data_IF_694816980923
#
_entry.id   IF_694816980923
#
_cell.length_a   1.000
_cell.length_b   1.000
_cell.length_c   1.000
_cell.angle_alpha   90.00
_cell.angle_beta   90.00
_cell.angle_gamma   90.00
#
_symmetry.space_group_name_H-M   'P 1'
#
loop_
_entity.id
_entity.type
_entity.pdbx_description
1 polymer ?
#
# COMPACT_ATOMS: atom_id res chain seq x y z
N UNK A 1 -47.12 -10.93 4.43
CA UNK A 1 -46.24 -10.72 3.64
C UNK A 1 -44.84 -11.22 3.96
N UNK A 2 -44.88 -12.61 3.76
CA UNK A 2 -43.73 -13.42 4.44
C UNK A 2 -42.35 -12.99 3.78
N UNK A 3 -41.53 -13.14 4.51
CA UNK A 3 -39.86 -12.86 4.07
C UNK A 3 -39.07 -13.71 3.29
N UNK A 4 -38.44 -13.51 2.49
CA UNK A 4 -37.05 -14.16 1.63
C UNK A 4 -36.70 -15.05 2.23
N UNK A 5 -36.55 -14.87 3.73
CA UNK A 5 -35.89 -16.27 4.24
C UNK A 5 -36.32 -17.46 4.62
N UNK A 6 -38.19 -17.83 4.74
CA UNK A 6 -38.59 -18.97 4.83
C UNK A 6 -38.68 -19.43 3.38
N UNK A 7 -38.55 -18.90 1.94
CA UNK A 7 -38.38 -19.70 0.85
C UNK A 7 -36.94 -19.88 0.29
N UNK A 8 -35.69 -19.95 1.17
CA UNK A 8 -34.66 -20.27 0.96
C UNK A 8 -34.42 -21.74 2.04
N UNK A 9 -35.07 -21.91 3.10
CA UNK A 9 -34.98 -23.40 3.68
C UNK A 9 -35.85 -24.31 3.23
N UNK A 10 -36.51 -24.27 2.44
CA UNK A 10 -37.74 -25.14 1.89
C UNK A 10 -37.49 -25.81 0.34
N UNK A 11 -35.93 -25.36 -0.13
CA UNK A 11 -35.47 -25.77 -0.97
C UNK A 11 -34.11 -26.58 -0.45
N UNK A 12 -33.74 -27.10 0.58
CA UNK A 12 -32.89 -27.92 0.82
C UNK A 12 -32.79 -29.18 1.30
N UNK A 13 -34.32 -30.06 0.94
CA UNK A 13 -34.35 -31.17 1.47
C UNK A 13 -34.61 -32.19 0.69
N UNK A 14 -34.59 -32.30 -0.47
CA UNK A 14 -35.05 -32.71 -1.59
C UNK A 14 -33.95 -33.32 -2.27
N UNK A 15 -33.54 -34.56 -2.73
CA UNK A 15 -32.42 -34.96 -3.61
C UNK A 15 -31.39 -35.31 -3.20
N UNK A 16 -31.12 -36.39 -2.41
CA UNK A 16 -29.89 -37.49 -2.15
C UNK A 16 -30.40 -38.87 -1.74
N UNK A 17 -30.59 -39.78 -2.96
CA UNK A 17 -30.83 -41.05 -2.26
C UNK A 17 -31.06 -42.06 -3.95
N UNK A 18 -30.28 -42.66 -4.48
CA UNK A 18 -29.96 -44.04 -4.98
C UNK A 18 -28.40 -44.14 -5.87
N UNK A 19 -27.97 -44.56 -5.01
CA UNK A 19 -26.57 -45.71 -5.83
C UNK A 19 -27.39 -46.88 -6.55
N UNK A 20 -26.87 -47.17 -7.88
CA UNK A 20 -25.76 -47.88 -7.86
C UNK A 20 -26.10 -49.15 -9.40
N UNK A 21 -25.00 -49.76 -9.82
CA UNK A 21 -25.00 -50.58 -10.98
C UNK A 21 -24.26 -50.58 -12.36
N UNK A 22 -22.95 -51.85 -12.33
CA UNK A 22 -22.57 -51.44 -13.31
C UNK A 22 -22.82 -51.94 -15.28
N UNK A 23 -21.72 -51.56 -15.65
CA UNK A 23 -20.75 -52.53 -17.10
C UNK A 23 -21.04 -52.38 -18.43
N UNK A 24 -20.66 -52.68 -19.14
CA UNK A 24 -19.95 -52.56 -20.47
C UNK A 24 -20.45 -52.55 -22.04
N UNK A 25 -19.76 -52.33 -22.51
CA UNK A 25 -20.21 -52.27 -24.08
C UNK A 25 -19.91 -51.10 -25.13
N UNK A 26 -18.41 -51.73 -25.71
CA UNK A 26 -17.85 -51.34 -26.83
C UNK A 26 -18.23 -50.34 -28.33
N UNK A 27 -17.13 -49.99 -28.53
CA UNK A 27 -16.44 -49.67 -29.91
C UNK A 27 -16.78 -49.06 -30.89
N UNK A 28 -16.00 -48.36 -31.48
CA UNK A 28 -15.79 -48.04 -32.89
C UNK A 28 -16.22 -46.96 -34.08
N UNK A 29 -15.40 -46.08 -34.39
CA UNK A 29 -14.92 -45.60 -35.56
C UNK A 29 -15.70 -44.88 -35.93
N UNK A 30 -13.93 -44.27 -37.04
CA UNK A 30 -13.65 -43.60 -38.17
C UNK A 30 -14.43 -42.05 -38.15
N UNK A 31 -13.31 -40.89 -38.82
CA UNK A 31 -13.04 -40.06 -39.59
C UNK A 31 -13.31 -39.37 -40.64
N UNK A 32 -12.66 -38.41 -41.06
CA UNK A 32 -12.45 -37.34 -41.98
C UNK A 32 -13.26 -35.61 -41.94
N UNK A 33 -12.73 -34.84 -42.56
CA UNK A 33 -11.49 -34.48 -43.21
C UNK A 33 -11.70 -33.07 -43.32
N UNK A 34 -10.44 -32.31 -43.62
CA UNK A 34 -11.07 -31.28 -44.55
C UNK A 34 -10.47 -29.48 -43.74
N UNK A 35 -9.36 -29.42 -43.72
CA UNK A 35 -8.54 -28.59 -44.71
C UNK A 35 -8.75 -27.07 -45.05
N UNK A 36 -7.43 -26.42 -44.65
CA UNK A 36 -6.57 -25.30 -45.67
C UNK A 36 -6.59 -24.05 -45.38
N UNK A 37 -5.74 -23.89 -46.22
CA UNK A 37 -4.74 -23.04 -46.44
C UNK A 37 -4.01 -21.42 -45.89
N UNK A 38 -2.95 -21.60 -45.41
CA UNK A 38 -1.64 -21.25 -46.13
C UNK A 38 -1.28 -19.37 -45.94
N UNK A 39 -0.34 -19.21 -45.46
CA UNK A 39 1.01 -18.40 -45.75
C UNK A 39 0.52 -17.06 -45.57
N UNK A 40 1.93 -16.60 -45.47
CA UNK A 40 3.19 -15.68 -45.68
C UNK A 40 4.50 -15.44 -45.25
N UNK A 41 5.74 -15.57 -44.94
CA UNK A 41 6.83 -15.06 -44.48
C UNK A 41 7.14 -13.71 -44.88
N UNK A 42 7.96 -13.18 -44.12
CA UNK A 42 8.58 -11.82 -43.69
C UNK A 42 9.85 -11.32 -42.70
N UNK A 43 11.23 -12.29 -42.91
CA UNK A 43 12.12 -11.61 -42.23
C UNK A 43 12.65 -9.89 -42.34
N UNK A 44 12.87 -9.18 -41.94
CA UNK A 44 13.67 -8.69 -41.50
C UNK A 44 14.69 -8.28 -39.79
N UNK A 45 15.72 -8.76 -40.49
CA UNK A 45 17.02 -7.94 -40.02
C UNK A 45 16.50 -6.63 -39.59
N UNK A 46 17.45 -6.15 -38.37
CA UNK A 46 17.73 -4.49 -37.97
C UNK A 46 17.95 -4.44 -36.66
N UNK A 47 19.06 -4.49 -36.09
CA UNK A 47 19.99 -4.48 -34.85
C UNK A 47 19.10 -2.53 -34.26
N UNK A 48 18.33 -2.78 -33.07
CA UNK A 48 19.07 -1.36 -32.43
C UNK A 48 19.01 -1.79 -31.25
N UNK A 49 20.41 -1.61 -30.55
CA UNK A 49 20.23 -1.13 -28.73
C UNK A 49 20.10 -0.07 -28.53
N UNK A 50 18.38 -0.43 -28.23
CA UNK A 50 17.42 0.54 -27.33
C UNK A 50 17.75 0.46 -25.68
N UNK A 51 18.77 1.67 -25.27
CA UNK A 51 19.32 1.28 -23.96
C UNK A 51 18.04 1.27 -23.27
N UNK A 52 17.92 0.15 -22.14
CA UNK A 52 16.78 0.16 -21.41
C UNK A 52 16.82 0.84 -20.42
N UNK A 53 16.10 2.09 -20.17
CA UNK A 53 15.41 2.67 -19.16
C UNK A 53 14.32 2.59 -18.48
N UNK A 54 14.46 1.62 -17.30
CA UNK A 54 13.10 1.27 -16.65
C UNK A 54 12.79 2.21 -16.19
N UNK A 55 11.50 2.69 -16.72
CA UNK A 55 10.97 4.29 -15.89
C UNK A 55 10.22 4.00 -14.50
N UNK A 56 10.23 4.28 -14.01
CA UNK A 56 9.71 4.18 -12.78
C UNK A 56 7.75 4.56 -12.95
N UNK A 57 6.94 4.05 -12.97
CA UNK A 57 5.69 4.41 -12.54
C UNK A 57 5.20 6.22 -12.60
N UNK A 58 4.54 6.89 -13.49
CA UNK A 58 4.94 8.07 -12.70
C UNK A 58 4.09 8.04 -11.72
N UNK A 59 4.47 9.54 -10.59
CA UNK A 59 4.11 9.72 -9.73
C UNK A 59 2.82 10.11 -9.38
N UNK A 60 2.20 9.78 -9.66
CA UNK A 60 0.27 9.97 -9.21
C UNK A 60 0.54 11.44 -8.64
N UNK A 61 0.74 11.26 -7.19
CA UNK A 61 0.62 12.43 -5.98
C UNK A 61 1.35 13.59 -6.30
N UNK A 62 2.64 13.23 -7.09
CA UNK A 62 3.17 14.87 -7.50
C UNK A 62 2.51 15.53 -8.46
N UNK A 63 1.19 15.17 -9.13
CA UNK A 63 0.30 16.08 -10.36
C UNK A 63 -1.09 16.07 -10.10
N UNK A 64 -1.48 16.32 -8.86
CA UNK A 64 -3.44 16.34 -9.00
C UNK A 64 -3.37 17.44 -7.83
N UNK A 65 -3.68 18.17 -8.48
CA UNK A 65 -4.80 19.06 -7.17
C UNK A 65 -6.35 18.66 -7.10
N UNK A 66 -6.77 17.57 -7.22
CA UNK A 66 -8.04 17.16 -6.71
C UNK A 66 -8.61 16.64 -6.30
N UNK A 67 -7.37 16.40 -4.84
CA UNK A 67 -7.90 15.85 -4.03
C UNK A 67 -8.56 16.82 -2.84
N UNK A 68 -8.83 18.21 -3.21
CA UNK A 68 -9.47 19.04 -2.64
C UNK A 68 -10.87 19.39 -3.51
N UNK A 69 -11.06 18.90 -4.45
CA UNK A 69 -12.53 19.25 -5.28
C UNK A 69 -13.49 18.17 -5.14
N UNK A 70 -13.38 17.04 -5.25
CA UNK A 70 -14.46 15.85 -5.15
C UNK A 70 -14.85 15.05 -3.82
N UNK A 71 -14.33 15.95 -2.96
CA UNK A 71 -14.89 15.24 -1.93
C UNK A 71 -16.19 16.77 -1.02
N UNK A 72 -16.83 16.59 -2.10
CA UNK A 72 -18.64 16.93 -1.65
C UNK A 72 -19.08 15.48 -1.53
N UNK A 73 -18.96 15.86 0.44
CA UNK A 73 -19.33 14.84 1.11
C UNK A 73 -21.22 14.77 1.04
N UNK A 74 -22.18 14.27 0.66
CA UNK A 74 -23.86 14.54 0.34
C UNK A 74 -23.63 13.89 2.26
N UNK A 75 -22.80 13.51 2.73
CA UNK A 75 -23.00 13.12 4.25
C UNK A 75 -24.22 14.33 4.88
N UNK A 76 -25.57 13.94 4.98
CA UNK A 76 -26.13 14.44 5.90
C UNK A 76 -26.42 13.62 7.24
N UNK A 77 -25.12 13.86 8.24
CA UNK A 77 -24.53 13.19 9.30
C UNK A 77 -25.82 13.74 10.38
N UNK A 78 -26.98 13.29 10.76
CA UNK A 78 -28.09 13.50 11.89
C UNK A 78 -27.45 13.14 12.84
N UNK A 79 -27.08 13.91 13.77
CA UNK A 79 -26.59 13.90 15.00
C UNK A 79 -27.34 13.20 15.79
N UNK A 80 -27.19 12.12 16.33
CA UNK A 80 -27.85 11.17 17.03
C UNK A 80 -26.68 10.85 18.40
N UNK A 81 -26.84 12.51 19.24
CA UNK A 81 -25.72 11.55 20.40
C UNK A 81 -26.43 11.07 21.17
N UNK A 82 -26.64 10.54 21.92
CA UNK A 82 -26.72 9.02 23.09
C UNK A 82 -26.22 9.65 23.93
N UNK A 83 -26.09 10.65 25.17
CA UNK A 83 -25.20 11.24 26.21
C UNK A 83 -25.41 9.80 27.20
N UNK A 84 -24.76 9.18 27.20
CA UNK A 84 -23.93 8.90 28.68
C UNK A 84 -22.99 9.41 29.58
N UNK A 85 -24.63 9.82 30.44
CA UNK A 85 -24.20 10.24 31.86
C UNK A 85 -22.77 9.64 32.41
N UNK A 86 -21.55 10.18 33.20
CA UNK A 86 -20.55 9.47 34.27
C UNK A 86 -21.22 9.50 35.59
N UNK A 87 -21.43 8.55 36.08
CA UNK A 87 -21.53 7.95 37.95
C UNK A 87 -20.87 8.64 38.69
N UNK A 88 -21.15 9.75 39.40
CA UNK A 88 -20.56 10.36 40.54
C UNK A 88 -19.69 9.54 41.56
N UNK A 89 -18.33 9.94 41.76
CA UNK A 89 -18.36 9.53 42.96
C UNK A 89 -17.17 10.98 43.71
N UNK A 90 -17.43 10.53 44.65
CA UNK A 90 -17.28 12.19 45.77
C UNK A 90 -16.43 12.16 46.37
N UNK A 91 -15.44 12.86 47.25
CA UNK A 91 -14.46 13.71 47.94
C UNK A 91 -13.24 13.73 47.19
N UNK A 92 -11.86 14.91 48.00
CA UNK A 92 -12.26 15.92 48.84
C UNK A 92 -11.71 16.90 48.73
N UNK A 93 -11.93 18.17 48.96
CA UNK A 93 -11.12 19.86 49.35
C UNK A 93 -9.58 19.10 49.30
N UNK A 94 -9.14 20.27 48.68
CA UNK A 94 -8.32 21.61 49.38
C UNK A 94 -8.33 22.61 48.13
N UNK A 95 -8.36 23.60 48.65
CA UNK A 95 -8.72 25.32 48.25
C UNK A 95 -7.07 25.79 48.16
N UNK A 96 -6.69 26.64 46.64
CA UNK A 96 -6.05 28.14 47.48
C UNK A 96 -6.63 28.48 46.01
N UNK A 97 -7.46 29.31 45.92
CA UNK A 97 -7.76 30.81 45.40
C UNK A 97 -6.91 31.79 45.70
N UNK A 98 -6.04 32.95 44.67
CA UNK A 98 -5.89 34.19 44.58
C UNK A 98 -5.83 34.48 43.63
N UNK A 99 -6.03 35.97 42.74
CA UNK A 99 -6.52 36.00 41.29
C UNK A 99 -5.44 37.27 40.71
N UNK A 100 -5.48 37.57 39.16
CA UNK A 100 -5.19 38.52 38.81
C UNK A 100 -6.32 38.72 37.48
N UNK A 101 -6.78 39.37 37.41
CA UNK A 101 -7.84 40.05 36.31
C UNK A 101 -6.77 41.37 35.55
N UNK A 102 -7.47 41.68 34.62
CA UNK A 102 -6.42 43.09 33.35
C UNK A 102 -6.27 42.13 32.45
N UNK A 103 -6.57 42.44 30.94
CA UNK A 103 -7.60 43.53 31.03
C UNK A 103 -7.57 44.05 28.81
N UNK A 104 -8.61 43.94 28.88
CA UNK A 104 -9.04 44.13 27.67
C UNK A 104 -8.83 45.37 26.75
N UNK A 105 -7.67 45.51 25.82
CA UNK A 105 -7.89 46.56 25.33
C UNK A 105 -7.91 46.06 23.77
N UNK A 106 -8.88 46.91 22.90
CA UNK A 106 -8.86 46.83 21.67
C UNK A 106 -7.68 47.56 21.03
N UNK A 107 -7.24 47.01 19.62
CA UNK A 107 -6.18 47.41 18.94
C UNK A 107 -6.21 46.81 17.61
N UNK A 108 -7.26 47.12 17.08
CA UNK A 108 -7.34 47.32 15.09
C UNK A 108 -5.97 47.67 14.41
N UNK A 109 -4.69 46.63 14.39
CA UNK A 109 -3.71 47.06 13.04
C UNK A 109 -4.08 46.09 12.52
N UNK A 110 -4.48 46.03 10.98
CA UNK A 110 -3.83 45.20 10.02
C UNK A 110 -2.54 45.13 9.53
N UNK A 111 -2.16 43.93 9.56
CA UNK A 111 -0.37 43.43 8.85
C UNK A 111 -0.73 41.92 8.25
N UNK A 112 -0.26 42.68 6.73
CA UNK A 112 0.00 41.89 5.77
C UNK A 112 1.48 41.66 5.93
N UNK A 113 1.84 40.54 6.56
CA UNK A 113 3.42 40.33 6.10
C UNK A 113 3.50 38.95 4.97
N UNK A 114 4.12 39.69 4.55
CA UNK A 114 5.51 39.37 2.88
C UNK A 114 6.13 38.63 3.63
N UNK A 115 6.02 37.25 3.28
CA UNK A 115 6.89 35.60 3.76
C UNK A 115 8.46 36.39 2.73
N UNK A 116 9.57 36.59 3.75
CA UNK A 116 10.90 36.83 3.62
C UNK A 116 11.65 35.70 3.85
N UNK A 117 11.97 34.84 3.18
CA UNK A 117 13.26 33.58 2.99
C UNK A 117 14.28 33.94 3.46
N UNK A 118 15.01 33.37 5.07
CA UNK A 118 15.60 33.62 6.02
C UNK A 118 16.48 31.72 6.40
N UNK A 119 17.51 32.09 6.39
CA UNK A 119 18.27 30.87 6.70
C UNK A 119 18.70 30.68 8.08
N UNK A 120 18.95 29.32 8.37
CA UNK A 120 19.01 28.32 9.35
C UNK A 120 19.97 29.28 10.39
N UNK A 121 19.65 29.15 11.60
CA UNK A 121 19.91 28.70 12.86
C UNK A 121 18.86 28.74 14.11
N UNK A 122 18.42 28.41 14.53
CA UNK A 122 16.68 27.90 15.33
C UNK A 122 15.77 28.93 14.24
N UNK A 123 14.74 28.74 13.67
CA UNK A 123 13.14 29.18 13.02
C UNK A 123 12.53 29.24 14.17
N UNK A 124 11.98 30.21 15.00
CA UNK A 124 11.16 30.72 15.62
C UNK A 124 9.65 30.36 15.44
N UNK A 125 9.96 28.69 15.30
CA UNK A 125 8.69 28.05 14.69
C UNK A 125 7.42 28.80 15.76
N UNK A 126 6.14 29.24 14.96
CA UNK A 126 4.85 29.78 15.46
C UNK A 126 4.55 28.77 16.43
N UNK A 127 3.89 29.12 17.78
CA UNK A 127 3.42 28.44 18.61
C UNK A 127 1.95 27.71 18.10
N UNK A 128 1.46 28.82 17.04
CA UNK A 128 -0.23 28.55 16.53
C UNK A 128 -0.01 28.60 14.83
N UNK A 129 -0.10 27.40 14.21
CA UNK A 129 -0.06 27.79 12.35
C UNK A 129 -1.20 27.03 12.45
N UNK A 130 -1.96 27.66 11.01
CA UNK A 130 -2.85 27.84 10.37
C UNK A 130 -2.81 26.07 9.65
N UNK A 131 -3.39 25.43 9.30
CA UNK A 131 -3.33 24.26 8.46
C UNK A 131 -3.38 24.53 7.31
N UNK A 132 -2.06 23.73 6.46
CA UNK A 132 -1.88 24.01 4.95
C UNK A 132 -2.91 24.02 4.00
N UNK A 133 -3.07 25.05 2.92
CA UNK A 133 -4.44 24.14 1.98
C UNK A 133 -4.50 23.25 0.95
N UNK A 134 -2.75 23.31 0.79
CA UNK A 134 -2.59 22.95 -0.74
C UNK A 134 -1.21 22.24 -0.16
N UNK A 135 -0.35 21.44 -1.06
CA UNK A 135 0.56 20.87 -1.14
C UNK A 135 1.95 21.66 -0.84
N UNK A 136 1.77 22.43 -2.03
CA UNK A 136 2.96 23.78 -2.02
C UNK A 136 3.25 24.49 -0.64
N UNK A 137 2.18 24.79 0.10
CA UNK A 137 2.28 25.61 1.36
C UNK A 137 2.73 24.64 2.24
N UNK A 138 2.21 23.45 2.44
CA UNK A 138 3.41 22.42 3.79
C UNK A 138 4.36 21.87 3.02
N UNK A 139 4.92 22.43 1.63
CA UNK A 139 6.32 22.16 1.46
C UNK A 139 6.94 23.53 1.86
N UNK A 140 6.32 25.41 1.83
CA UNK A 140 6.79 26.20 1.76
C UNK A 140 7.05 25.99 3.55
N UNK A 141 6.07 25.84 4.38
CA UNK A 141 6.25 25.56 5.53
C UNK A 141 7.70 24.58 5.99
N UNK A 142 8.20 23.33 5.44
CA UNK A 142 8.87 22.38 5.73
C UNK A 142 10.19 22.47 5.45
N UNK A 143 10.17 23.87 4.32
CA UNK A 143 11.59 23.83 3.37
C UNK A 143 12.73 23.93 4.36
N UNK A 144 13.56 23.46 4.31
CA UNK A 144 15.26 23.56 4.95
C UNK A 144 14.94 23.61 6.67
N UNK A 145 13.79 22.85 6.72
CA UNK A 145 13.54 22.01 7.88
C UNK A 145 14.15 21.01 8.57
N UNK A 146 14.50 20.77 10.26
CA UNK A 146 14.97 19.73 10.40
C UNK A 146 13.93 18.64 10.52
N UNK A 147 14.03 17.39 10.45
CA UNK A 147 13.38 16.09 10.83
C UNK A 147 11.98 16.44 12.22
N UNK A 148 12.94 16.81 13.21
CA UNK A 148 12.61 17.21 14.44
C UNK A 148 11.64 18.71 14.08
N UNK A 149 11.94 19.52 13.70
CA UNK A 149 11.37 20.99 13.06
C UNK A 149 10.04 20.77 12.38
N UNK A 150 10.04 19.64 11.57
CA UNK A 150 9.01 19.31 10.75
C UNK A 150 7.62 18.67 11.25
N UNK A 151 8.59 17.41 12.24
CA UNK A 151 7.13 16.80 13.45
C UNK A 151 6.78 18.02 14.38
N UNK A 152 7.45 18.64 14.86
CA UNK A 152 7.38 19.70 15.71
C UNK A 152 5.94 20.84 14.44
N UNK A 153 6.03 21.08 13.65
CA UNK A 153 5.09 22.23 12.92
C UNK A 153 4.09 20.85 12.94
N UNK A 154 4.12 19.88 12.09
CA UNK A 154 2.68 19.28 12.29
C UNK A 154 1.99 18.72 13.18
N UNK A 155 3.03 18.73 14.63
CA UNK A 155 2.08 18.74 16.28
C UNK A 155 1.35 20.03 16.18
N UNK A 156 1.93 21.27 16.10
CA UNK A 156 1.51 22.63 16.71
C UNK A 156 -0.21 22.58 15.36
N UNK A 157 -0.10 22.46 14.40
CA UNK A 157 -1.26 22.44 13.53
C UNK A 157 -2.03 21.75 14.06
N UNK A 158 -1.65 20.06 14.14
CA UNK A 158 -2.95 19.31 14.84
C UNK A 158 -3.41 20.06 15.87
N UNK A 159 -2.64 20.33 17.18
CA UNK A 159 -3.11 20.97 18.52
C UNK A 159 -3.76 21.91 18.49
N UNK A 160 -3.28 23.26 17.19
CA UNK A 160 -3.76 24.19 17.59
C UNK A 160 -5.10 24.00 16.89
N UNK A 161 -5.45 23.39 15.87
CA UNK A 161 -6.76 22.95 15.17
C UNK A 161 -7.77 21.94 15.33
N UNK A 162 -7.14 21.44 17.00
CA UNK A 162 -7.67 20.00 17.35
C UNK A 162 -9.45 20.26 17.01
N UNK A 163 -9.74 19.08 16.70
CA UNK A 163 -11.22 19.10 16.42
C UNK A 163 -11.91 19.42 17.56
N UNK A 164 -11.49 19.20 19.00
CA UNK A 164 -11.99 19.55 20.32
C UNK A 164 -12.17 21.04 20.82
N UNK A 165 -11.13 21.34 19.75
CA UNK A 165 -11.64 23.07 19.60
C UNK A 165 -12.71 23.69 19.27
N UNK A 166 -12.96 23.06 18.07
CA UNK A 166 -13.62 23.61 17.53
C UNK A 166 -14.71 22.43 16.49
N UNK A 167 -15.28 22.31 15.93
CA UNK A 167 -16.04 21.53 15.02
C UNK A 167 -15.51 21.78 13.97
N UNK A 168 -16.00 23.03 13.67
CA UNK A 168 -15.23 23.71 11.53
C UNK A 168 -14.01 23.34 11.96
N UNK A 169 -13.26 22.64 12.54
CA UNK A 169 -11.67 22.48 12.48
C UNK A 169 -11.89 21.17 12.19
N UNK A 170 -12.75 20.55 12.29
CA UNK A 170 -12.91 18.95 11.08
C UNK A 170 -12.72 19.06 9.40
N UNK A 171 -12.99 19.59 8.62
CA UNK A 171 -12.77 19.89 7.08
C UNK A 171 -11.53 20.48 6.99
N UNK A 172 -10.75 21.23 7.99
CA UNK A 172 -8.92 21.68 7.61
C UNK A 172 -8.23 20.56 8.29
N UNK A 173 -8.65 19.83 9.17
CA UNK A 173 -7.84 18.44 9.21
C UNK A 173 -8.15 17.34 8.31
N UNK A 174 -9.26 17.41 8.02
CA UNK A 174 -9.74 16.49 6.76
C UNK A 174 -8.43 16.72 5.59
N UNK A 175 -8.62 17.94 5.21
CA UNK A 175 -7.72 18.84 4.06
C UNK A 175 -6.07 18.39 4.35
N UNK A 176 -5.88 18.92 5.77
CA UNK A 176 -4.51 18.35 6.23
C UNK A 176 -4.05 16.87 6.23
N UNK A 177 -4.82 16.31 6.39
CA UNK A 177 -4.93 14.87 6.58
C UNK A 177 -4.21 14.19 4.92
N UNK A 178 -4.98 14.48 4.29
CA UNK A 178 -4.79 14.29 2.31
C UNK A 178 -3.72 14.71 1.98
N UNK A 179 -3.01 15.94 2.29
CA UNK A 179 -1.36 16.87 2.20
C UNK A 179 -0.57 16.13 3.12
N UNK A 180 -0.58 15.40 4.25
CA UNK A 180 0.04 15.19 4.98
C UNK A 180 0.22 13.64 4.70
N UNK A 181 -0.42 12.84 4.02
CA UNK A 181 -0.63 11.53 3.87
C UNK A 181 0.61 11.75 2.37
N UNK A 182 -0.04 12.32 1.68
CA UNK A 182 0.76 12.74 0.40
C UNK A 182 1.75 13.03 0.17
N UNK A 183 2.70 14.53 1.37
CA UNK A 183 3.60 14.26 1.72
C UNK A 183 4.37 12.99 2.15
N UNK A 184 4.12 12.52 2.83
CA UNK A 184 4.32 10.92 2.68
C UNK A 184 4.95 10.57 1.78
N UNK A 185 4.14 10.49 1.16
CA UNK A 185 4.23 9.26 -0.14
C UNK A 185 5.33 9.90 -1.12
N UNK A 186 4.85 11.42 -1.24
CA UNK A 186 6.13 11.70 -2.09
C UNK A 186 7.92 11.88 -1.34
N UNK A 187 7.77 11.81 0.28
CA UNK A 187 9.28 11.59 0.83
C UNK A 187 9.41 10.01 -0.03
N UNK A 188 8.71 9.36 0.32
CA UNK A 188 9.45 7.92 0.30
C UNK A 188 10.09 7.52 -1.38
N UNK A 189 9.62 8.47 -2.32
CA UNK A 189 9.99 8.61 -4.07
C UNK A 189 11.40 9.29 -3.92
N UNK A 190 11.88 10.26 -3.02
CA UNK A 190 13.07 11.10 -3.13
C UNK A 190 14.56 10.20 -2.57
N UNK A 191 15.38 10.75 -3.44
CA UNK A 191 16.85 10.24 -3.03
C UNK A 191 17.68 11.23 -2.72
N UNK A 192 18.21 10.74 -1.58
CA UNK A 192 18.57 9.71 -1.00
C UNK A 192 17.09 10.43 -0.21
N UNK A 193 16.64 8.65 0.24
CA UNK A 193 15.52 8.52 0.91
C UNK A 193 15.56 9.22 2.75
N UNK A 194 14.23 10.05 3.19
CA UNK A 194 14.49 10.37 4.43
C UNK A 194 13.76 9.16 5.28
N UNK A 195 14.51 8.01 5.78
CA UNK A 195 14.04 7.04 6.25
C UNK A 195 13.56 7.59 8.45
N UNK A 196 14.74 8.04 8.72
CA UNK A 196 14.08 8.98 10.11
C UNK A 196 12.44 9.63 10.15
N UNK A 197 12.87 10.44 9.16
CA UNK A 197 11.24 11.24 8.58
C UNK A 197 10.33 10.50 8.64
N UNK A 198 10.48 9.78 7.70
CA UNK A 198 9.02 8.60 7.30
C UNK A 198 8.82 8.23 8.71
N UNK A 199 9.40 7.33 9.41
CA UNK A 199 9.32 6.60 10.79
C UNK A 199 8.48 7.55 11.45
N UNK A 200 8.93 8.71 11.97
CA UNK A 200 8.35 10.21 12.75
C UNK A 200 7.01 10.51 11.87
N UNK A 201 6.70 10.43 11.05
CA UNK A 201 5.12 10.85 10.32
C UNK A 201 4.64 9.83 10.58
N UNK A 202 4.71 8.47 10.64
CA UNK A 202 3.82 7.46 11.08
C UNK A 202 2.72 7.62 12.46
N UNK A 203 3.22 8.39 13.66
CA UNK A 203 2.65 8.59 14.70
C UNK A 203 1.79 10.03 14.44
N UNK A 204 1.82 10.64 13.74
CA UNK A 204 1.15 11.79 13.52
C UNK A 204 -0.10 11.35 12.76
N UNK A 205 0.07 10.84 11.52
CA UNK A 205 -0.87 10.08 10.50
C UNK A 205 -1.91 9.39 11.54
N UNK A 206 -1.04 7.97 12.35
CA UNK A 206 -2.06 7.51 12.99
C UNK A 206 -2.91 8.31 13.85
N UNK A 207 -2.39 9.19 14.68
CA UNK A 207 -3.18 10.02 15.43
C UNK A 207 -4.15 10.58 14.67
N UNK A 208 -4.29 11.14 13.83
CA UNK A 208 -5.31 12.17 12.75
C UNK A 208 -6.34 10.58 12.24
N UNK A 209 -5.86 9.84 11.82
CA UNK A 209 -6.52 8.71 10.93
C UNK A 209 -7.76 8.59 12.35
N UNK A 210 -7.48 8.84 13.98
CA UNK A 210 -7.84 8.06 14.72
C UNK A 210 -9.18 9.15 15.05
N UNK A 211 -9.36 10.44 15.04
CA UNK A 211 -9.80 11.83 15.01
C UNK A 211 -10.43 12.17 13.37
N UNK A 212 -10.50 11.47 12.70
CA UNK A 212 -11.08 11.07 10.93
C UNK A 212 -10.99 9.92 10.90
N UNK A 213 -11.23 9.09 11.12
CA UNK A 213 -11.53 7.82 10.95
C UNK A 213 -12.11 7.67 9.14
N UNK A 214 -13.23 8.13 8.95
CA UNK A 214 -14.40 7.91 7.76
C UNK A 214 -13.57 8.71 6.90
N UNK A 215 -13.09 9.45 6.84
CA UNK A 215 -12.09 10.43 5.79
C UNK A 215 -10.72 9.84 5.43
N UNK A 216 -10.20 9.26 6.73
CA UNK A 216 -8.91 8.53 6.70
C UNK A 216 -8.86 7.18 5.60
N UNK A 217 -10.05 6.47 5.79
CA UNK A 217 -10.68 4.87 5.07
C UNK A 217 -10.94 5.42 3.89
N UNK A 218 -11.36 6.97 3.14
CA UNK A 218 -11.62 7.37 1.64
C UNK A 218 -10.58 7.80 1.01
N UNK A 219 -9.66 8.26 2.19
CA UNK A 219 -8.17 8.69 1.62
C UNK A 219 -7.31 7.42 0.84
N UNK A 220 -7.45 6.58 2.00
CA UNK A 220 -6.97 5.17 2.05
C UNK A 220 -7.22 4.53 0.42
N UNK A 221 -8.88 4.48 0.32
CA UNK A 221 -9.81 3.47 -0.38
C UNK A 221 -9.16 4.08 -1.84
N UNK A 222 -8.92 5.64 -2.23
CA UNK A 222 -9.02 6.02 -3.59
C UNK A 222 -7.77 5.70 -4.03
N UNK A 223 -6.75 5.99 -2.98
CA UNK A 223 -5.03 5.72 -3.28
C UNK A 223 -4.90 4.02 -3.91
N UNK A 224 -5.39 3.10 -3.29
CA UNK A 224 -6.08 1.82 -3.57
C UNK A 224 -6.61 1.30 -4.70
N UNK A 225 -7.50 2.16 -5.07
CA UNK A 225 -8.26 2.16 -6.11
C UNK A 225 -7.58 2.73 -7.70
N UNK A 226 -7.15 3.39 -7.62
CA UNK A 226 -5.78 4.56 -8.21
C UNK A 226 -4.68 3.33 -8.80
N UNK A 227 -3.92 2.86 -7.60
CA UNK A 227 -2.91 1.94 -7.61
C UNK A 227 -3.39 0.97 -8.36
N UNK A 228 -3.96 0.54 -7.68
CA UNK A 228 -5.12 -0.81 -8.81
C UNK A 228 -5.24 -0.48 -10.26
N UNK A 229 -5.52 0.13 -10.61
CA UNK A 229 -5.98 0.88 -11.86
C UNK A 229 -4.34 0.97 -12.92
N UNK A 230 -3.49 1.63 -12.50
CA UNK A 230 -1.82 1.47 -12.54
C UNK A 230 -1.52 0.57 -12.82
N UNK A 231 -1.83 -0.63 -12.12
CA UNK A 231 -1.36 -1.72 -11.74
C UNK A 231 -1.93 -2.43 -12.90
N UNK A 232 -2.95 -2.06 -13.45
CA UNK A 232 -3.80 -3.32 -13.99
C UNK A 232 -3.75 -2.41 -15.70
N UNK A 233 -2.92 -1.54 -15.87
CA UNK A 233 -1.98 -0.91 -16.97
C UNK A 233 -1.10 -1.35 -17.05
N UNK A 234 -0.06 -1.32 -16.05
CA UNK A 234 1.45 -2.14 -16.12
C UNK A 234 1.45 -3.56 -16.72
N UNK A 235 0.61 -4.68 -16.16
CA UNK A 235 0.40 -5.76 -16.59
C UNK A 235 0.32 -6.12 -18.25
N UNK A 236 -0.50 -4.62 -19.04
CA UNK A 236 -0.90 -5.01 -20.52
C UNK A 236 0.70 -4.56 -20.98
N UNK A 237 1.50 -3.98 -20.21
CA UNK A 237 3.04 -4.47 -20.96
C UNK A 237 4.61 -4.84 -20.00
N UNK A 238 4.64 -6.12 -19.62
CA UNK A 238 5.30 -6.06 -18.71
C UNK A 238 6.43 -5.53 -18.85
N UNK A 239 7.43 -5.52 -19.74
CA UNK A 239 8.48 -5.02 -20.24
C UNK A 239 8.96 -3.92 -19.22
N UNK A 240 7.67 -3.06 -18.95
CA UNK A 240 8.21 -2.01 -18.00
C UNK A 240 8.05 -1.61 -16.83
N UNK A 241 7.90 -3.47 -16.26
CA UNK A 241 8.46 -3.48 -15.11
C UNK A 241 6.60 -3.31 -14.22
N UNK A 242 5.99 -4.20 -13.68
CA UNK A 242 4.78 -4.29 -13.32
C UNK A 242 4.71 -4.41 -11.63
N UNK A 243 5.54 -4.61 -10.65
CA UNK A 243 6.26 -4.99 -9.42
C UNK A 243 5.60 -3.08 -8.58
N UNK A 244 5.32 -3.48 -7.59
CA UNK A 244 4.97 -2.26 -6.65
C UNK A 244 5.65 -1.40 -6.37
N UNK A 245 5.85 -0.01 -6.51
CA UNK A 245 6.93 0.97 -6.30
C UNK A 245 7.40 1.05 -4.80
N UNK A 246 8.33 1.63 -4.22
CA UNK A 246 8.57 1.75 -2.81
C UNK A 246 8.02 2.42 -2.00
N UNK A 247 7.28 3.58 -2.96
CA UNK A 247 5.68 4.33 -2.33
C UNK A 247 4.68 3.62 -1.85
N UNK A 248 4.43 2.74 -3.19
CA UNK A 248 2.74 1.77 -2.24
C UNK A 248 3.35 0.99 -1.94
N UNK A 249 4.56 0.22 -1.39
CA UNK A 249 4.91 -0.82 -0.51
C UNK A 249 4.98 -0.04 0.96
N UNK A 250 5.29 1.52 1.78
CA UNK A 250 5.12 1.81 2.05
C UNK A 250 3.71 2.67 2.56
N UNK A 251 2.87 2.61 1.73
CA UNK A 251 1.77 2.67 2.20
C UNK A 251 0.81 2.08 2.15
N UNK A 252 0.94 0.94 1.86
CA UNK A 252 0.49 -0.33 2.30
C UNK A 252 0.78 -1.16 3.70
N UNK A 253 2.12 -0.74 4.10
CA UNK A 253 2.58 -0.79 5.64
C UNK A 253 2.28 0.09 6.47
N UNK A 254 1.83 1.39 6.03
CA UNK A 254 1.14 2.07 6.85
C UNK A 254 0.07 2.16 6.95
N UNK A 255 -0.97 2.06 6.30
CA UNK A 255 -2.53 1.32 6.49
C UNK A 255 -2.26 0.04 7.05
N UNK A 256 -2.10 -0.60 7.55
CA UNK A 256 -1.72 -1.82 8.17
C UNK A 256 -1.27 -1.73 9.38
N UNK A 257 -0.79 -0.10 9.80
CA UNK A 257 -0.46 0.18 11.37
C UNK A 257 -1.69 1.31 11.40
N UNK A 258 -2.59 1.86 10.53
CA UNK A 258 -3.81 2.93 10.83
C UNK A 258 -4.91 1.66 10.97
N UNK A 259 -5.60 0.72 10.32
CA UNK A 259 -6.70 0.21 10.09
C UNK A 259 -6.59 -1.10 10.71
N UNK A 260 -7.86 -1.69 11.31
CA UNK A 260 -7.50 -3.28 12.07
C UNK A 260 -7.28 -4.06 10.64
N UNK A 261 -6.38 -5.11 11.13
CA UNK A 261 -6.16 -6.30 9.97
C UNK A 261 -6.84 -7.74 10.41
N UNK A 262 -7.47 -7.57 12.06
CA UNK A 262 -8.22 -8.77 11.79
C UNK A 262 -9.69 -8.94 11.82
N UNK A 263 -10.19 -7.79 11.30
CA UNK A 263 -11.56 -7.39 10.27
C UNK A 263 -11.59 -8.66 9.80
N UNK A 264 -12.96 -9.08 9.76
CA UNK A 264 -13.83 -10.24 8.49
C UNK A 264 -13.91 -9.42 7.57
N UNK A 265 -14.39 -8.18 7.11
CA UNK A 265 -14.48 -7.59 6.16
C UNK A 265 -13.97 -6.04 6.53
N UNK A 266 -13.35 -5.07 5.80
CA UNK A 266 -12.57 -3.69 6.36
C UNK A 266 -12.27 -3.32 4.69
N UNK A 267 -13.00 -1.86 5.31
CA UNK A 267 -13.29 -1.18 3.82
C UNK A 267 -12.02 -0.58 3.30
N UNK A 268 -10.93 -0.71 4.11
CA UNK A 268 -9.41 -0.63 3.48
C UNK A 268 -8.72 -1.74 3.56
N UNK A 269 -8.19 -2.35 4.64
CA UNK A 269 -7.66 -3.53 4.66
C UNK A 269 -8.38 -4.69 3.37
N UNK A 270 -9.21 -4.75 2.99
CA UNK A 270 -9.54 -6.05 2.62
C UNK A 270 -9.44 -5.79 1.05
N UNK A 271 -9.25 -4.55 0.50
CA UNK A 271 -8.97 -4.64 -0.71
C UNK A 271 -7.68 -4.42 -0.88
N UNK A 272 -6.39 -4.12 0.17
CA UNK A 272 -5.22 -3.65 0.60
C UNK A 272 -4.68 -5.13 0.20
N UNK A 273 -5.39 -6.06 0.78
CA UNK A 273 -4.43 -7.81 0.92
C UNK A 273 -4.99 -7.87 -0.77
N UNK A 274 -6.66 -8.08 -1.58
CA UNK A 274 -6.83 -8.40 -2.71
C UNK A 274 -5.79 -7.60 -3.42
N UNK A 275 -5.38 -6.30 -3.56
CA UNK A 275 -3.95 -5.79 -3.76
C UNK A 275 -2.78 -6.51 -3.97
N UNK A 276 -2.37 -6.29 -2.67
CA UNK A 276 -0.80 -7.48 -2.75
C UNK A 276 -1.22 -9.10 -2.98
N UNK A 277 -2.39 -9.48 -3.05
CA UNK A 277 -2.51 -10.57 -3.66
C UNK A 277 -2.46 -10.53 -5.50
N UNK A 278 -2.74 -9.71 -5.75
CA UNK A 278 -3.04 -9.83 -7.11
C UNK A 278 -1.52 -9.62 -7.27
N UNK A 279 -0.74 -8.59 -6.91
CA UNK A 279 0.91 -8.31 -7.08
C UNK A 279 1.48 -9.45 -7.52
N UNK A 280 1.59 -10.54 -6.14
CA UNK A 280 2.37 -11.59 -6.02
C UNK A 280 1.62 -12.41 -7.62
N UNK A 281 0.34 -12.70 -7.73
CA UNK A 281 0.04 -13.64 -8.50
C UNK A 281 -0.13 -13.08 -9.52
N UNK A 282 0.10 -12.06 -10.34
CA UNK A 282 0.28 -11.60 -12.15
C UNK A 282 1.12 -10.75 -12.26
N UNK A 283 2.40 -10.47 -11.61
CA UNK A 283 3.56 -9.90 -11.93
C UNK A 283 4.16 -10.85 -12.60
N UNK A 284 5.10 -10.79 -13.35
CA UNK A 284 6.28 -11.85 -13.63
C UNK A 284 7.56 -11.72 -13.07
N UNK A 285 8.04 -12.89 -12.91
CA UNK A 285 9.45 -12.64 -12.00
C UNK A 285 10.54 -12.37 -13.52
N UNK A 286 10.87 -10.99 -13.35
CA UNK A 286 11.76 -11.21 -14.59
C UNK A 286 13.62 -10.89 -13.69
N UNK A 287 13.63 -10.57 -12.76
CA UNK A 287 15.21 -9.89 -12.09
C UNK A 287 15.04 -10.36 -10.53
N UNK A 288 15.91 -10.33 -10.45
CA UNK A 288 16.34 -10.61 -8.80
C UNK A 288 15.99 -9.13 -7.91
N UNK A 289 15.89 -8.11 -8.66
CA UNK A 289 15.09 -7.19 -7.74
C UNK A 289 13.15 -7.41 -7.30
N UNK A 290 12.60 -8.31 -8.51
CA UNK A 290 11.13 -8.58 -8.93
C UNK A 290 11.30 -9.87 -7.53
N UNK A 291 12.10 -10.38 -7.13
CA UNK A 291 11.50 -11.64 -6.34
C UNK A 291 11.88 -10.99 -4.83
N UNK A 292 13.36 -9.96 -4.51
CA UNK A 292 13.01 -9.00 -3.51
C UNK A 292 11.86 -8.54 -3.40
N UNK A 293 11.33 -7.58 -4.34
CA UNK A 293 10.27 -7.13 -4.01
C UNK A 293 8.86 -8.37 -3.47
N UNK A 294 8.90 -9.15 -4.24
CA UNK A 294 7.97 -10.40 -3.86
C UNK A 294 8.14 -11.13 -2.40
N UNK A 295 9.37 -11.41 -2.47
CA UNK A 295 9.52 -11.78 -0.92
C UNK A 295 9.29 -10.46 0.57
N UNK A 296 9.31 -9.50 0.15
CA UNK A 296 9.08 -8.43 1.20
C UNK A 296 7.46 -8.12 1.15
N UNK A 297 6.64 -8.24 -0.09
CA UNK A 297 5.75 -8.27 -0.18
C UNK A 297 5.15 -9.62 0.87
N UNK A 298 5.26 -10.80 0.74
CA UNK A 298 4.86 -11.92 1.51
C UNK A 298 4.70 -11.39 2.79
N UNK A 299 6.27 -10.90 3.64
CA UNK A 299 6.71 -10.46 4.37
C UNK A 299 5.44 -9.16 5.16
N UNK A 300 4.66 -8.54 4.50
CA UNK A 300 3.29 -7.64 4.36
C UNK A 300 2.44 -8.62 4.90
N UNK A 301 2.30 -9.46 3.88
CA UNK A 301 0.60 -9.66 4.13
C UNK A 301 0.60 -11.24 5.46
N UNK A 302 2.18 -11.92 5.49
CA UNK A 302 2.16 -12.58 7.01
C UNK A 302 2.45 -11.78 8.02
N UNK A 303 2.70 -10.36 7.81
CA UNK A 303 1.65 -9.95 9.12
C UNK A 303 0.84 -9.64 9.63
N UNK A 304 0.06 -8.53 7.65
CA UNK A 304 -1.67 -8.65 8.40
C UNK A 304 -2.35 -9.97 8.51
N UNK A 305 -1.95 -10.81 8.03
CA UNK A 305 -2.61 -12.62 8.54
C UNK A 305 -2.39 -12.55 9.59
N UNK A 306 -1.22 -12.68 10.08
CA UNK A 306 -0.81 -12.77 11.39
C UNK A 306 -1.95 -13.08 12.69
N UNK A 307 -2.50 -12.03 12.71
CA UNK A 307 -3.32 -12.02 13.70
C UNK A 307 -4.77 -12.32 13.38
N UNK A 308 -5.48 -12.20 12.14
CA UNK A 308 -6.34 -12.93 11.80
C UNK A 308 -6.50 -14.55 11.72
N UNK A 309 -5.10 -15.04 11.57
CA UNK A 309 -5.01 -16.26 10.90
C UNK A 309 -5.26 -16.71 9.42
N UNK A 310 -5.69 -15.59 8.49
CA UNK A 310 -5.97 -15.96 7.38
C UNK A 310 -5.58 -16.55 6.85
N UNK A 311 -5.78 -17.65 5.99
CA UNK A 311 -4.97 -18.17 4.62
C UNK A 311 -5.01 -17.44 3.62
N UNK A 312 -3.46 -17.34 2.98
CA UNK A 312 -3.53 -16.71 1.78
C UNK A 312 -1.89 -17.45 0.87
N UNK A 313 -3.34 -18.29 -0.29
CA UNK A 313 -2.49 -19.40 -1.22
C UNK A 313 -2.09 -18.28 -1.82
N UNK A 314 -1.76 -17.06 -2.20
CA UNK A 314 -0.83 -16.74 -3.23
C UNK A 314 0.38 -16.30 -2.59
N UNK A 315 0.20 -16.20 -1.22
CA UNK A 315 1.84 -15.41 -0.72
C UNK A 315 3.01 -17.07 -0.63
N UNK A 316 1.99 -18.41 -0.32
CA UNK A 316 2.76 -19.58 -0.73
C UNK A 316 2.97 -20.20 -1.68
N UNK A 317 2.12 -19.67 -2.58
CA UNK A 317 2.60 -20.11 -3.80
C UNK A 317 3.75 -19.17 -4.34
N UNK A 318 4.03 -17.61 -4.30
CA UNK A 318 4.80 -16.83 -3.99
C UNK A 318 6.02 -17.94 -3.73
N UNK A 319 5.86 -17.72 -2.54
CA UNK A 319 7.13 -18.54 -2.02
C UNK A 319 8.03 -20.04 -2.35
N UNK A 320 6.56 -20.74 -2.85
CA UNK A 320 6.68 -21.85 -3.59
C UNK A 320 7.76 -21.78 -5.22
N UNK A 321 7.15 -20.67 -5.43
CA UNK A 321 7.96 -20.48 -7.00
C UNK A 321 9.21 -19.73 -6.79
N UNK A 322 9.80 -19.11 -5.84
CA UNK A 322 11.36 -18.79 -5.54
C UNK A 322 11.63 -19.86 -5.11
N UNK A 323 11.18 -20.73 -4.57
CA UNK A 323 11.94 -22.27 -4.02
C UNK A 323 12.38 -22.70 -5.10
N UNK A 324 11.21 -22.98 -6.13
CA UNK A 324 11.95 -24.09 -7.46
C UNK A 324 12.73 -23.05 -7.98
N UNK A 325 12.86 -21.52 -8.47
CA UNK A 325 13.77 -20.85 -9.10
C UNK A 325 15.03 -21.06 -8.22
N UNK A 326 15.60 -22.02 -7.15
CA UNK A 326 16.55 -22.20 -6.52
C UNK A 326 16.64 -23.69 -6.67
N UNK A 327 16.29 -23.88 -7.62
CA UNK A 327 16.88 -25.89 -8.04
C UNK A 327 16.79 -25.92 -9.73
N UNK A 328 17.81 -26.35 -9.57
CA UNK A 328 18.98 -26.66 -10.85
C UNK A 328 17.77 -27.78 -11.34
N UNK A 329 17.17 -28.47 -10.78
CA UNK A 329 16.47 -29.73 -11.62
C UNK A 329 15.36 -29.07 -12.50
N UNK A 330 16.22 -29.32 -13.56
CA UNK A 330 14.94 -29.28 -15.35
C UNK A 330 13.28 -29.56 -14.69
N UNK A 331 12.42 -29.42 -14.14
CA UNK A 331 11.01 -29.19 -13.72
C UNK A 331 10.45 -30.31 -13.01
N UNK A 332 9.64 -30.24 -12.33
CA UNK A 332 8.72 -31.45 -11.36
C UNK A 332 8.09 -31.71 -12.99
N UNK A 333 7.85 -33.29 -12.35
CA UNK A 333 7.02 -33.86 -13.04
C UNK A 333 5.36 -33.67 -13.82
N UNK A 334 4.74 -33.72 -14.58
CA UNK A 334 4.12 -33.42 -15.42
C UNK A 334 2.53 -33.34 -14.37
N UNK A 335 2.56 -33.56 -13.27
CA UNK A 335 1.41 -33.70 -12.29
C UNK A 335 0.98 -32.87 -11.05
N UNK A 336 2.13 -32.04 -11.64
CA UNK A 336 2.39 -30.39 -10.72
C UNK A 336 1.47 -29.46 -11.51
N UNK A 337 1.38 -29.69 -12.70
CA UNK A 337 1.00 -28.58 -14.17
C UNK A 337 0.19 -27.70 -13.80
N UNK A 338 -1.32 -28.06 -12.90
CA UNK A 338 -2.08 -27.32 -12.87
C UNK A 338 -2.23 -26.18 -12.26
N UNK A 339 -1.19 -26.11 -10.98
CA UNK A 339 -1.09 -25.03 -10.19
C UNK A 339 -0.19 -24.09 -10.81
N UNK A 340 0.80 -24.48 -12.17
CA UNK A 340 1.53 -23.51 -12.82
C UNK A 340 0.85 -22.54 -13.78
N UNK A 341 -0.13 -22.66 -13.97
CA UNK A 341 -1.06 -22.01 -15.28
C UNK A 341 -1.26 -21.09 -14.91
N UNK A 342 -1.34 -20.19 -13.64
CA UNK A 342 -2.05 -18.96 -13.45
C UNK A 342 -0.61 -17.79 -12.97
N UNK A 343 0.26 -18.58 -12.71
CA UNK A 343 1.62 -17.46 -12.96
C UNK A 343 1.93 -17.97 -14.24
N UNK A 344 2.40 -16.86 -15.38
CA UNK A 344 2.78 -16.73 -16.93
C UNK A 344 4.37 -16.87 -16.43
N UNK A 345 4.80 -18.29 -15.76
CA UNK A 345 5.86 -18.55 -15.50
C UNK A 345 6.69 -18.65 -17.00
N UNK A 346 7.03 -17.56 -17.54
CA UNK A 346 7.97 -17.40 -18.69
C UNK A 346 9.20 -18.29 -17.78
N UNK A 347 9.09 -19.41 -18.32
CA UNK A 347 10.62 -20.07 -18.09
C UNK A 347 11.15 -20.02 -16.82
N UNK A 348 11.09 -20.66 -15.75
CA UNK A 348 11.37 -20.47 -14.12
C UNK A 348 13.21 -21.19 -14.55
N UNK A 349 13.79 -19.68 -15.13
CA UNK A 349 15.45 -19.75 -15.49
C UNK A 349 15.58 -19.72 -13.75
N UNK A 350 16.99 -20.69 -13.45
CA UNK A 350 17.68 -20.50 -12.57
C UNK A 350 18.03 -19.20 -11.84
N UNK A 351 17.06 -18.77 -11.59
CA UNK A 351 17.65 -16.81 -11.36
C UNK A 351 18.46 -17.07 -10.03
N UNK A 352 18.36 -18.08 -8.89
CA UNK A 352 17.90 -18.25 -7.24
C UNK A 352 19.15 -19.52 -7.53
N UNK A 353 19.65 -20.03 -8.45
CA UNK A 353 20.20 -20.81 -8.49
C UNK A 353 21.81 -20.78 -7.99
N UNK A 354 21.98 -21.42 -6.60
CA UNK A 354 23.64 -20.60 -6.38
C UNK A 354 24.93 -21.77 -6.85
N UNK A 355 25.54 -21.30 -7.65
CA UNK A 355 26.84 -21.79 -8.63
C UNK A 355 27.82 -21.57 -7.83
N UNK A 356 28.35 -20.56 -7.18
CA UNK A 356 29.52 -20.72 -6.52
C UNK A 356 29.26 -21.37 -4.97
N UNK A 357 30.34 -21.67 -4.14
CA UNK A 357 30.28 -21.65 -2.65
C UNK A 357 30.38 -20.07 -2.19
N UNK A 358 29.25 -19.58 -1.29
CA UNK A 358 28.97 -18.46 -0.63
C UNK A 358 29.57 -18.57 0.98
N UNK A 359 30.39 -17.89 1.20
CA UNK A 359 31.35 -18.02 2.26
C UNK A 359 30.15 -17.22 3.54
N UNK A 360 29.43 -16.22 3.61
CA UNK A 360 28.76 -15.82 4.81
C UNK A 360 27.50 -15.07 3.88
N UNK A 361 26.32 -15.28 4.64
CA UNK A 361 24.91 -15.19 4.28
C UNK A 361 24.72 -13.45 5.18
N UNK A 362 24.57 -12.59 4.04
CA UNK A 362 24.84 -11.49 5.09
C UNK A 362 22.88 -10.86 4.88
N UNK A 363 23.20 -10.02 5.90
CA UNK A 363 21.36 -9.35 5.82
C UNK A 363 21.29 -8.34 4.33
N UNK A 364 19.98 -8.70 4.05
CA UNK A 364 19.64 -7.95 3.05
C UNK A 364 19.01 -6.63 3.42
N UNK A 365 19.31 -5.36 3.05
CA UNK A 365 19.35 -4.34 3.23
C UNK A 365 18.31 -4.06 1.88
N UNK A 366 16.87 -4.04 2.62
CA UNK A 366 15.38 -3.65 1.04
C UNK A 366 15.49 -2.67 0.39
N UNK A 367 16.06 -1.04 1.09
CA UNK A 367 16.15 -0.02 0.76
C UNK A 367 17.32 0.07 -0.21
N UNK A 368 18.49 -0.48 0.71
CA UNK A 368 19.66 -0.34 -0.34
C UNK A 368 19.19 -1.30 -2.08
N UNK A 369 18.55 -2.15 -2.05
CA UNK A 369 18.09 -3.20 -2.92
C UNK A 369 16.72 -2.04 -4.12
N UNK A 370 16.20 -1.53 -3.25
CA UNK A 370 15.32 -0.58 -4.00
C UNK A 370 15.83 0.99 -5.01
N UNK A 371 16.92 0.74 -4.17
CA UNK A 371 18.02 2.03 -5.13
C UNK A 371 18.44 1.54 -5.88
N UNK A 372 18.65 0.20 -6.26
CA UNK A 372 19.90 0.08 -7.76
C UNK A 372 19.30 -0.54 -8.82
N UNK A 373 19.55 -0.44 -9.71
CA UNK A 373 19.04 -0.56 -11.36
C UNK A 373 18.57 -2.05 -11.42
N UNK A 374 17.16 -2.11 -12.02
CA UNK A 374 16.92 -3.53 -12.04
C UNK A 374 17.87 -4.67 -12.59
N UNK A 375 18.72 -3.93 -13.54
CA UNK A 375 20.19 -4.82 -14.53
C UNK A 375 21.16 -4.75 -14.09
N UNK A 376 21.24 -4.82 -12.52
CA UNK A 376 22.48 -4.41 -11.31
C UNK A 376 22.76 -5.73 -11.53
N UNK A 377 24.64 -6.20 -11.38
CA UNK A 377 24.92 -7.78 -11.71
C UNK A 377 25.09 -7.95 -9.91
N UNK A 378 24.60 -6.99 -9.23
CA UNK A 378 24.47 -6.80 -7.60
C UNK A 378 23.58 -8.87 -7.79
N UNK A 379 22.01 -8.66 -8.76
CA UNK A 379 21.03 -9.22 -8.38
C UNK A 379 21.12 -10.49 -9.25
N UNK A 380 22.46 -10.73 -9.84
CA UNK A 380 22.82 -12.08 -10.42
C UNK A 380 23.90 -12.65 -9.53
N UNK A 381 24.54 -12.16 -8.47
CA UNK A 381 25.63 -12.80 -8.05
C UNK A 381 25.20 -13.70 -6.60
N UNK A 382 25.40 -14.66 -6.26
CA UNK A 382 25.49 -15.49 -5.60
C UNK A 382 25.60 -15.47 -3.77
N UNK A 383 26.13 -14.18 -3.74
CA UNK A 383 26.13 -13.76 -2.49
C UNK A 383 24.43 -12.90 -2.03
N UNK A 384 24.01 -12.19 -3.13
CA UNK A 384 22.42 -11.91 -3.42
C UNK A 384 21.11 -12.87 -3.00
N UNK A 385 21.79 -13.76 -4.04
CA UNK A 385 20.96 -15.33 -4.23
C UNK A 385 20.50 -16.25 -2.45
N UNK A 386 21.92 -16.39 -2.14
CA UNK A 386 21.79 -16.99 -0.71
C UNK A 386 21.61 -16.13 0.26
N UNK A 387 21.79 -14.70 -0.01
CA UNK A 387 20.83 -13.44 1.07
C UNK A 387 19.27 -13.90 1.28
N UNK A 388 18.64 -13.87 -0.11
CA UNK A 388 17.30 -13.87 -0.42
C UNK A 388 17.02 -14.94 0.05
N UNK A 389 17.56 -16.16 -0.32
CA UNK A 389 16.89 -17.20 0.19
C UNK A 389 17.17 -18.23 1.30
N UNK A 390 17.53 -17.40 2.38
CA UNK A 390 17.87 -17.49 3.79
C UNK A 390 16.61 -16.50 4.41
N UNK A 391 16.01 -15.05 3.63
CA UNK A 391 15.35 -14.62 4.24
C UNK A 391 13.63 -14.92 3.95
N UNK A 392 13.48 -16.01 2.71
CA UNK A 392 12.08 -16.43 2.37
C UNK A 392 11.79 -17.40 3.32
#
# INVERSE_FOLDING_TARGET
KRGWIDDVLDRKDDVDNSESGEDDGSSEDSESEGEDDDDDDGESDGGDEKQRKGHPLEDWEQSDDELGAELEDDSDDDDDEEEVEPRVHKKSKNDNAAPYEGEVLSGTVKQKTTMKKLSSTQRDIPFVIDPPKNFEELLALVEDCSNADIILIVNRIRIGNAIKIKAENRKKMQVFYGILLQYFAVLTSKKPLNFELLNMLVKPLVEMSMEIPYFAAICARQRLLKTRAQFCEAIKNPEAGCWPSLKTLFLLRLWSMIFPCSDFRHPVMTPSILLMSEYLMRCPISSGRDIAIGSFLCSIVLLVAKESKKFCPEALLSIRTLLMAASDKNSPSSQESEFYHFMELKSLTPLLCIQDHVKEVMPLNFLKIMDQPADSPYFSSDDFRASILSSV
#
